data_IF_927692359434
#
_entry.id   IF_927692359434
#
_cell.length_a   1.000
_cell.length_b   1.000
_cell.length_c   1.000
_cell.angle_alpha   90.00
_cell.angle_beta   90.00
_cell.angle_gamma   90.00
#
_symmetry.space_group_name_H-M   'P 1'
#
loop_
_entity.id
_entity.type
_entity.pdbx_description
1 polymer ?
#
# COMPACT_ATOMS: atom_id res chain seq x y z
N UNK A 1 18.90 7.90 -9.35
CA UNK A 1 17.81 8.39 -10.07
C UNK A 1 16.49 7.70 -9.22
N UNK A 2 15.86 9.20 -8.87
CA UNK A 2 14.42 8.77 -8.14
C UNK A 2 13.33 8.50 -9.48
N UNK A 3 12.46 7.59 -9.39
CA UNK A 3 11.40 7.91 -10.13
C UNK A 3 9.96 7.99 -9.45
N UNK A 4 9.10 8.88 -9.36
CA UNK A 4 8.04 8.90 -8.80
C UNK A 4 6.72 8.98 -9.56
N UNK A 5 5.72 7.48 -8.99
CA UNK A 5 5.02 7.37 -9.41
C UNK A 5 3.18 8.07 -8.59
N UNK A 6 2.57 8.88 -9.20
CA UNK A 6 1.21 9.07 -8.66
C UNK A 6 0.02 7.39 -8.94
N UNK A 7 -1.12 7.93 -7.80
CA UNK A 7 -2.21 7.07 -7.50
C UNK A 7 -3.60 7.34 -8.75
N UNK A 8 -4.65 6.58 -8.43
CA UNK A 8 -5.46 6.29 -9.31
C UNK A 8 -6.36 8.09 -9.35
N UNK A 9 -6.97 8.84 -10.57
CA UNK A 9 -7.27 9.75 -10.63
C UNK A 9 -6.34 10.50 -10.54
N UNK A 10 -5.12 10.46 -10.39
CA UNK A 10 -4.11 11.75 -10.49
C UNK A 10 -3.34 11.76 -11.85
N UNK A 11 -2.16 12.76 -11.17
CA UNK A 11 -1.22 12.90 -12.56
C UNK A 11 0.38 13.06 -11.98
N UNK A 12 0.92 13.08 -13.13
CA UNK A 12 2.38 13.52 -12.34
C UNK A 12 2.72 14.85 -11.59
N UNK A 13 2.01 15.75 -12.43
CA UNK A 13 2.03 17.24 -12.34
C UNK A 13 1.65 17.42 -10.57
N UNK A 14 0.93 16.70 -10.17
CA UNK A 14 0.60 16.35 -8.18
C UNK A 14 1.63 16.71 -7.80
N UNK A 15 2.84 15.69 -7.92
CA UNK A 15 3.90 14.98 -7.51
C UNK A 15 5.15 16.46 -7.51
N UNK A 16 5.08 17.75 -8.01
CA UNK A 16 6.10 18.20 -8.48
C UNK A 16 6.61 18.96 -6.54
N UNK A 17 5.66 19.01 -5.97
CA UNK A 17 6.23 19.22 -4.55
C UNK A 17 6.89 18.30 -3.89
N UNK A 18 6.54 16.96 -4.39
CA UNK A 18 7.10 16.15 -3.18
C UNK A 18 8.52 15.84 -4.03
N UNK A 19 8.69 16.51 -5.57
CA UNK A 19 10.05 16.11 -6.29
C UNK A 19 10.70 17.21 -5.30
N UNK A 20 10.51 18.55 -4.97
CA UNK A 20 11.38 20.09 -4.80
C UNK A 20 11.54 19.64 -3.48
N UNK A 21 10.59 19.04 -2.55
CA UNK A 21 10.59 18.20 -0.89
C UNK A 21 11.97 17.43 -1.02
N UNK A 22 11.87 15.97 -1.50
CA UNK A 22 13.02 15.39 -2.21
C UNK A 22 14.23 16.19 -2.82
N UNK A 23 14.76 16.68 -3.59
CA UNK A 23 15.69 17.69 -4.00
C UNK A 23 16.33 18.46 -2.95
N UNK A 24 15.66 18.76 -2.09
CA UNK A 24 15.90 19.76 -0.37
C UNK A 24 16.64 18.51 0.51
N UNK A 25 16.43 17.33 0.43
CA UNK A 25 16.53 16.21 1.74
C UNK A 25 18.16 16.20 1.73
N UNK A 26 18.97 16.37 1.08
CA UNK A 26 20.35 16.20 1.19
C UNK A 26 20.70 14.78 1.33
N UNK A 27 20.18 13.99 -0.14
CA UNK A 27 20.56 12.32 0.19
C UNK A 27 21.89 12.12 -0.26
N UNK A 28 22.36 10.94 0.50
CA UNK A 28 23.39 10.36 0.10
C UNK A 28 23.85 10.00 -1.42
N UNK A 29 25.00 10.33 -1.84
CA UNK A 29 25.29 10.51 -3.11
C UNK A 29 25.45 11.87 -4.46
N UNK A 30 25.25 11.64 -6.02
CA UNK A 30 25.15 12.89 -6.43
C UNK A 30 23.79 12.60 -6.82
N UNK A 31 23.28 14.13 -7.01
CA UNK A 31 22.21 14.82 -7.36
C UNK A 31 21.38 13.67 -8.09
N UNK A 32 20.23 13.02 -7.64
CA UNK A 32 19.50 11.96 -8.64
C UNK A 32 18.77 12.52 -9.20
N UNK A 33 18.87 12.49 -10.87
CA UNK A 33 17.65 13.04 -11.85
C UNK A 33 16.23 12.26 -10.91
N UNK A 34 15.02 13.19 -10.99
CA UNK A 34 13.71 12.65 -10.67
C UNK A 34 12.85 12.95 -11.28
N UNK A 35 12.25 11.67 -11.69
CA UNK A 35 11.42 11.20 -12.99
C UNK A 35 10.00 11.15 -12.62
N UNK A 36 8.91 11.99 -13.03
CA UNK A 36 7.73 11.84 -12.50
C UNK A 36 6.76 10.97 -13.55
N UNK A 37 6.55 9.41 -13.20
CA UNK A 37 5.81 8.78 -14.23
C UNK A 37 4.45 9.21 -14.29
N UNK A 38 3.95 9.22 -15.91
CA UNK A 38 1.88 8.86 -15.67
C UNK A 38 1.54 7.82 -16.28
N UNK A 39 0.51 7.42 -15.64
CA UNK A 39 -0.22 6.25 -16.95
C UNK A 39 -1.68 6.38 -16.19
N UNK A 40 -2.45 5.87 -17.54
CA UNK A 40 -3.92 5.59 -17.52
C UNK A 40 -4.47 5.16 -16.65
N UNK A 41 -5.49 5.75 -15.56
CA UNK A 41 -6.07 5.20 -14.20
C UNK A 41 -7.55 4.84 -14.37
N UNK A 42 -7.97 6.14 -15.32
CA UNK A 42 -9.53 6.55 -15.04
C UNK A 42 -10.34 5.77 -15.97
N UNK A 43 -9.37 5.41 -17.37
CA UNK A 43 -9.95 4.34 -18.65
C UNK A 43 -10.49 3.15 -17.80
N UNK A 44 -11.87 2.59 -18.33
CA UNK A 44 -12.85 1.59 -17.48
C UNK A 44 -12.11 0.45 -18.38
N UNK A 45 -11.31 0.55 -19.61
CA UNK A 45 -10.77 -0.98 -20.29
C UNK A 45 -9.24 -1.15 -19.76
N UNK A 46 -8.56 -0.52 -19.38
CA UNK A 46 -7.38 -0.63 -18.75
C UNK A 46 -7.10 -1.82 -17.28
N UNK A 47 -6.62 -2.25 -17.26
CA UNK A 47 -6.04 -3.25 -16.19
C UNK A 47 -4.84 -2.97 -15.80
N UNK A 48 -4.49 -3.68 -14.82
CA UNK A 48 -3.20 -3.60 -14.19
C UNK A 48 -2.43 -4.08 -15.26
N UNK A 49 -2.22 -5.78 -15.98
CA UNK A 49 -1.86 -5.69 -16.90
C UNK A 49 -1.50 -4.64 -17.96
N UNK A 50 -1.80 -4.03 -18.23
CA UNK A 50 -2.03 -2.98 -19.58
C UNK A 50 -0.86 -1.88 -18.96
N UNK A 51 -1.18 -1.49 -17.59
CA UNK A 51 -0.35 -0.68 -17.09
C UNK A 51 1.10 -1.15 -17.12
N UNK A 52 1.31 -2.11 -16.02
CA UNK A 52 2.59 -3.12 -16.28
C UNK A 52 3.59 -3.13 -17.01
N UNK A 53 2.96 -3.57 -18.84
CA UNK A 53 3.51 -3.56 -20.07
C UNK A 53 3.87 -2.19 -20.44
N UNK A 54 2.79 -1.56 -20.16
CA UNK A 54 2.85 -0.02 -20.51
C UNK A 54 4.36 1.13 -19.81
N UNK A 55 4.36 0.63 -18.68
CA UNK A 55 4.95 0.98 -17.38
C UNK A 55 6.75 0.59 -17.97
N UNK A 56 6.80 -0.85 -17.87
CA UNK A 56 7.98 -1.34 -19.06
C UNK A 56 8.38 -0.71 -19.90
N UNK A 57 7.65 -0.49 -21.05
CA UNK A 57 7.94 0.18 -22.44
C UNK A 57 8.43 1.38 -22.08
N UNK A 58 7.40 2.05 -20.97
CA UNK A 58 8.24 3.86 -20.72
C UNK A 58 9.29 3.30 -20.43
N UNK A 59 9.90 2.74 -19.38
CA UNK A 59 11.03 2.65 -18.68
C UNK A 59 12.17 2.22 -20.11
N UNK A 60 11.76 1.43 -20.81
CA UNK A 60 12.95 1.15 -21.82
C UNK A 60 13.05 2.64 -22.84
N UNK A 61 11.98 2.84 -23.14
CA UNK A 61 12.04 3.55 -24.21
C UNK A 61 12.55 4.93 -23.47
N UNK A 62 12.30 5.26 -22.52
CA UNK A 62 12.98 6.32 -21.72
C UNK A 62 14.62 6.13 -21.33
N UNK A 63 14.96 4.98 -21.74
CA UNK A 63 16.18 4.61 -21.04
C UNK A 63 16.84 4.62 -19.56
N UNK A 64 15.69 4.53 -18.89
CA UNK A 64 15.95 4.37 -17.42
C UNK A 64 16.70 2.79 -16.94
N UNK A 65 17.61 3.17 -16.14
CA UNK A 65 18.47 2.06 -15.72
C UNK A 65 17.43 1.19 -15.33
N UNK A 66 18.01 -0.34 -15.75
CA UNK A 66 17.43 -1.90 -15.21
C UNK A 66 18.51 -3.10 -14.64
N UNK A 67 19.54 -2.17 -14.69
CA UNK A 67 20.61 -3.06 -13.63
C UNK A 67 20.31 -3.02 -12.48
N UNK A 68 20.00 -4.15 -11.40
CA UNK A 68 19.37 -4.55 -10.38
C UNK A 68 20.18 -3.59 -9.31
N UNK A 69 18.80 -3.29 -8.42
CA UNK A 69 18.98 -2.19 -7.09
C UNK A 69 19.81 -1.40 -7.65
N UNK A 70 19.40 -0.23 -8.87
CA UNK A 70 20.05 0.74 -9.38
C UNK A 70 19.23 1.89 -9.27
N UNK A 71 17.62 2.06 -8.78
CA UNK A 71 16.56 3.36 -9.03
C UNK A 71 16.23 3.01 -7.92
N UNK A 72 15.49 3.92 -7.29
CA UNK A 72 14.95 4.24 -5.99
C UNK A 72 13.65 4.69 -6.74
N UNK A 73 12.14 4.07 -6.21
CA UNK A 73 11.01 4.69 -6.53
C UNK A 73 10.26 5.16 -5.42
N UNK A 74 9.45 5.96 -5.60
CA UNK A 74 8.54 6.65 -4.44
C UNK A 74 7.21 6.58 -5.38
N UNK A 75 6.50 5.64 -4.57
CA UNK A 75 4.88 5.68 -5.11
C UNK A 75 3.93 5.65 -3.93
N UNK A 76 2.88 6.72 -4.89
CA UNK A 76 1.51 7.39 -4.02
C UNK A 76 0.38 6.12 -4.38
N UNK A 77 -0.29 5.87 -3.22
CA UNK A 77 -1.76 5.14 -3.52
C UNK A 77 -1.80 4.08 -4.50
N UNK A 78 -2.04 3.67 -5.08
CA UNK A 78 -2.63 2.93 -5.96
C UNK A 78 -1.32 2.29 -6.84
N UNK A 79 -0.20 3.91 -6.88
CA UNK A 79 0.67 3.44 -7.39
C UNK A 79 1.63 2.87 -6.30
N UNK A 80 1.32 2.11 -5.84
CA UNK A 80 2.15 1.28 -4.75
C UNK A 80 1.74 -0.29 -5.36
N UNK A 81 0.81 -1.07 -5.69
CA UNK A 81 -0.19 -2.06 -6.74
C UNK A 81 0.64 -2.21 -7.62
N UNK A 82 1.06 -0.74 -8.68
CA UNK A 82 1.53 -0.75 -9.85
C UNK A 82 2.90 -0.86 -9.92
N UNK A 83 3.44 -0.69 -8.53
CA UNK A 83 4.81 -0.75 -9.11
C UNK A 83 5.03 -2.04 -8.55
N UNK A 84 4.64 -2.64 -7.73
CA UNK A 84 4.71 -4.04 -7.11
C UNK A 84 4.61 -5.06 -8.04
N UNK A 85 3.26 -4.94 -8.81
CA UNK A 85 2.68 -5.95 -10.03
C UNK A 85 3.69 -5.94 -11.20
N UNK A 86 4.35 -4.66 -11.32
CA UNK A 86 5.16 -4.44 -12.46
C UNK A 86 6.86 -5.04 -12.31
N UNK A 87 7.02 -5.12 -11.12
CA UNK A 87 8.03 -5.74 -10.13
C UNK A 87 7.64 -7.27 -10.33
N UNK A 88 6.92 -7.87 -10.23
CA UNK A 88 6.53 -9.33 -10.28
C UNK A 88 6.65 -9.43 -11.43
N UNK A 89 6.05 -9.11 -12.52
CA UNK A 89 5.86 -9.43 -13.84
C UNK A 89 7.04 -9.31 -14.83
N UNK A 90 7.46 -8.64 -14.55
CA UNK A 90 8.84 -7.97 -15.66
C UNK A 90 10.23 -8.52 -14.88
N UNK A 91 10.51 -8.89 -13.67
CA UNK A 91 11.59 -9.10 -13.39
C UNK A 91 11.65 -10.09 -11.62
N UNK A 92 12.75 -10.52 -11.57
CA UNK A 92 13.01 -11.45 -10.25
C UNK A 92 13.36 -10.62 -9.49
N UNK A 93 13.37 -11.65 -8.02
CA UNK A 93 13.91 -10.72 -7.00
C UNK A 93 15.91 -10.07 -6.90
N UNK A 94 16.53 -11.22 -7.52
CA UNK A 94 17.56 -10.67 -8.15
C UNK A 94 18.01 -9.91 -9.66
N UNK A 95 17.04 -9.28 -10.22
CA UNK A 95 17.29 -8.88 -11.62
C UNK A 95 15.95 -7.31 -11.37
N UNK A 96 15.45 -7.38 -10.38
CA UNK A 96 14.95 -6.31 -10.16
C UNK A 96 15.44 -4.49 -10.10
N UNK A 97 15.29 -3.60 -10.66
CA UNK A 97 16.14 -2.63 -10.69
C UNK A 97 16.06 -1.99 -9.16
N UNK A 98 14.64 -1.81 -8.58
CA UNK A 98 14.44 -0.65 -7.32
C UNK A 98 15.16 -1.60 -6.68
N UNK A 99 16.27 -0.78 -6.10
CA UNK A 99 16.80 -0.13 -4.55
C UNK A 99 16.30 -0.16 -3.44
N UNK A 100 15.20 1.31 -3.33
CA UNK A 100 14.47 1.46 -2.22
C UNK A 100 12.82 1.83 -2.78
N UNK A 101 12.12 1.21 -2.46
CA UNK A 101 10.76 1.85 -2.46
C UNK A 101 9.64 2.23 -1.58
N UNK A 102 9.84 3.63 -1.38
CA UNK A 102 8.98 4.20 -0.60
C UNK A 102 7.61 4.40 -1.03
N UNK A 103 6.92 3.66 -0.42
CA UNK A 103 5.42 3.92 -0.40
C UNK A 103 4.73 5.27 0.21
N UNK A 104 4.01 6.06 -0.05
CA UNK A 104 3.39 6.91 0.60
C UNK A 104 1.88 6.65 0.50
N UNK A 105 0.86 6.79 1.55
CA UNK A 105 -0.52 6.07 1.78
C UNK A 105 -1.03 5.17 1.06
N UNK A 106 0.09 4.05 0.50
CA UNK A 106 -0.41 2.87 -0.55
C UNK A 106 -1.68 2.04 0.23
N UNK A 107 -2.35 1.54 -1.21
CA UNK A 107 -3.39 1.15 -1.18
C UNK A 107 -3.03 -0.83 -1.56
N UNK A 108 -2.07 -0.91 0.00
CA UNK A 108 -1.32 -2.39 -0.75
C UNK A 108 -2.42 -3.70 -0.63
N UNK A 109 -3.51 -3.55 0.47
CA UNK A 109 -4.69 -4.68 0.13
C UNK A 109 -5.58 -3.70 0.47
N UNK A 110 -5.90 -2.62 -0.62
CA UNK A 110 -7.25 -2.40 -1.11
C UNK A 110 -7.40 -1.06 0.45
N UNK A 111 -8.32 -0.54 -0.51
CA UNK A 111 -9.11 0.83 -0.26
C UNK A 111 -11.01 0.94 0.64
N UNK A 112 -11.26 1.62 0.93
CA UNK A 112 -12.68 1.95 0.97
C UNK A 112 -13.73 2.88 0.10
N UNK A 113 -12.53 2.80 -1.18
CA UNK A 113 -12.71 4.31 -2.02
C UNK A 113 -13.36 3.85 -2.92
N UNK A 114 -13.37 2.41 -3.75
CA UNK A 114 -14.55 1.61 -4.34
C UNK A 114 -15.96 0.78 -3.96
N UNK A 115 -15.89 0.55 -2.60
CA UNK A 115 -17.52 0.82 -1.99
C UNK A 115 -18.12 2.29 -2.14
N UNK A 116 -17.49 3.25 -2.22
CA UNK A 116 -18.04 4.60 -2.03
C UNK A 116 -18.56 4.95 -3.29
N UNK A 117 -19.93 4.41 -3.54
CA UNK A 117 -20.74 4.55 -4.87
C UNK A 117 -20.46 5.62 -5.31
N UNK A 118 -20.87 5.65 -6.61
CA UNK A 118 -20.50 6.36 -8.07
C UNK A 118 -20.37 7.91 -7.59
N UNK A 119 -21.87 8.49 -6.40
CA UNK A 119 -21.62 9.93 -6.51
C UNK A 119 -20.53 10.24 -5.45
N UNK A 120 -20.02 9.47 -4.85
CA UNK A 120 -18.41 9.65 -4.22
C UNK A 120 -17.35 10.06 -5.36
N UNK A 121 -17.27 8.82 -6.14
CA UNK A 121 -16.08 8.68 -7.10
C UNK A 121 -16.64 10.02 -8.22
N UNK A 122 -17.78 10.61 -8.24
CA UNK A 122 -18.20 11.69 -9.50
C UNK A 122 -17.61 13.10 -8.71
N UNK A 123 -17.77 13.22 -7.27
CA UNK A 123 -16.90 14.27 -6.59
C UNK A 123 -15.91 14.53 -6.57
N UNK A 124 -14.86 13.27 -6.64
CA UNK A 124 -13.23 13.43 -6.69
C UNK A 124 -13.32 13.33 -8.07
N UNK A 125 -13.64 12.78 -9.03
CA UNK A 125 -13.61 12.89 -10.55
C UNK A 125 -14.01 14.31 -11.25
N UNK A 126 -14.70 14.97 -10.25
CA UNK A 126 -15.15 16.58 -10.87
C UNK A 126 -14.02 17.78 -10.59
N UNK A 127 -13.17 17.35 -9.61
CA UNK A 127 -11.79 17.74 -9.50
C UNK A 127 -10.99 17.71 -10.40
N UNK A 128 -10.79 16.30 -10.76
CA UNK A 128 -9.96 15.80 -12.15
C UNK A 128 -10.14 15.35 -13.31
N UNK A 129 -9.89 16.40 -13.94
CA UNK A 129 -10.41 16.20 -15.58
C UNK A 129 -10.10 15.21 -16.53
N UNK A 130 -10.64 13.54 -16.59
CA UNK A 130 -10.97 12.72 -17.02
C UNK A 130 -11.11 12.99 -18.61
N UNK A 131 -10.56 12.62 -19.55
CA UNK A 131 -10.42 13.10 -21.00
C UNK A 131 -11.77 12.25 -21.76
N UNK A 132 -12.46 10.93 -20.97
CA UNK A 132 -13.24 10.61 -21.52
C UNK A 132 -14.56 10.70 -20.90
N UNK A 133 -16.06 11.02 -21.12
CA UNK A 133 -16.81 11.16 -20.22
C UNK A 133 -17.43 9.67 -19.82
N UNK A 134 -17.65 9.44 -17.98
CA UNK A 134 -18.16 8.48 -18.14
C UNK A 134 -17.41 7.39 -17.27
N UNK A 135 -15.76 7.72 -18.22
CA UNK A 135 -15.23 6.36 -17.53
C UNK A 135 -14.50 7.03 -16.14
N UNK A 136 -14.14 5.81 -15.20
CA UNK A 136 -14.08 5.74 -13.93
C UNK A 136 -12.73 5.20 -13.73
N UNK A 137 -12.34 4.38 -14.76
CA UNK A 137 -11.21 3.19 -14.33
C UNK A 137 -11.76 1.93 -13.28
N UNK A 138 -12.50 1.56 -13.93
CA UNK A 138 -13.56 0.63 -12.60
C UNK A 138 -12.72 -0.60 -12.78
N UNK A 139 -12.10 -0.89 -13.95
CA UNK A 139 -10.92 -2.20 -13.34
C UNK A 139 -9.49 -1.88 -11.88
N UNK A 140 -9.27 -0.33 -12.55
CA UNK A 140 -8.44 -0.41 -11.42
C UNK A 140 -9.24 0.07 -10.15
N UNK A 141 -10.31 0.07 -10.24
CA UNK A 141 -10.91 0.56 -8.48
C UNK A 141 -11.40 -0.63 -7.72
N UNK A 142 -11.49 -1.85 -9.19
CA UNK A 142 -12.20 -2.82 -8.65
C UNK A 142 -10.76 -3.75 -8.12
N UNK A 143 -10.07 -3.65 -8.72
CA UNK A 143 -8.19 -4.20 -7.99
C UNK A 143 -7.83 -3.16 -6.31
N UNK A 144 -8.48 -2.28 -6.33
CA UNK A 144 -8.24 -1.31 -5.22
C UNK A 144 -9.52 -1.84 -3.87
N UNK A 145 -10.34 -2.48 -4.05
CA UNK A 145 -11.60 -2.99 -3.52
C UNK A 145 -10.96 -3.99 -2.57
N UNK A 146 -11.36 -3.92 -1.07
CA UNK A 146 -10.66 -4.54 -0.26
C UNK A 146 -11.13 -6.37 -0.47
N UNK A 147 -10.40 -6.76 -0.55
CA UNK A 147 -10.16 -8.12 -0.38
C UNK A 147 -10.51 -8.53 -2.20
N UNK A 148 -9.85 -7.79 -3.10
CA UNK A 148 -9.66 -7.94 -4.53
C UNK A 148 -9.03 -8.97 -4.96
N UNK A 149 -9.24 -9.99 -5.88
CA UNK A 149 -8.80 -10.93 -6.22
C UNK A 149 -7.32 -10.29 -6.61
N UNK A 150 -7.13 -9.26 -6.90
CA UNK A 150 -5.73 -8.87 -8.07
C UNK A 150 -4.75 -8.46 -6.73
N UNK A 151 -5.39 -7.77 -5.43
CA UNK A 151 -4.65 -7.91 -4.26
C UNK A 151 -3.83 -8.92 -3.62
N UNK A 152 -4.97 -9.88 -3.28
CA UNK A 152 -5.04 -11.67 -2.89
C UNK A 152 -3.83 -12.16 -4.03
N UNK A 153 -3.79 -12.14 -4.97
CA UNK A 153 -2.88 -12.49 -5.91
C UNK A 153 -1.70 -11.79 -5.33
N UNK A 154 -1.18 -10.93 -5.63
CA UNK A 154 0.35 -9.56 -6.13
C UNK A 154 0.78 -10.25 -4.32
N UNK A 155 0.08 -9.93 -2.91
CA UNK A 155 0.27 -10.43 -2.25
C UNK A 155 1.39 -12.35 -2.24
N UNK A 156 0.02 -12.54 -2.76
CA UNK A 156 0.52 -14.85 -2.77
C UNK A 156 1.88 -14.08 -3.41
N UNK A 157 2.44 -13.63 -4.49
CA UNK A 157 3.75 -13.17 -5.52
C UNK A 157 4.63 -12.53 -4.55
N UNK A 158 4.76 -11.75 -3.72
CA UNK A 158 5.31 -10.69 -3.42
C UNK A 158 5.89 -11.01 -2.10
N UNK A 159 4.93 -11.40 -1.24
CA UNK A 159 4.82 -11.39 0.20
C UNK A 159 4.82 -12.90 0.71
N UNK A 160 4.55 -13.72 0.09
CA UNK A 160 3.82 -15.25 0.73
C UNK A 160 4.13 -16.30 -0.23
N UNK A 161 5.36 -16.32 -1.34
CA UNK A 161 5.95 -16.79 -2.01
C UNK A 161 7.47 -17.33 -1.50
N UNK A 162 7.67 -18.50 -0.78
CA UNK A 162 8.21 -19.21 -0.25
C UNK A 162 9.72 -18.86 -0.86
N UNK A 163 9.97 -19.28 -1.87
CA UNK A 163 10.87 -19.25 -3.36
C UNK A 163 11.78 -18.03 -3.46
N UNK A 164 11.10 -16.79 -3.25
CA UNK A 164 10.90 -15.62 -4.18
C UNK A 164 11.13 -14.62 -3.09
N UNK A 165 12.23 -14.37 -1.99
CA UNK A 165 11.97 -13.28 -0.88
C UNK A 165 12.32 -11.60 -2.13
N UNK A 166 11.38 -10.78 -1.96
CA UNK A 166 11.33 -9.45 -2.58
C UNK A 166 11.93 -8.21 -2.16
N UNK A 167 11.78 -8.29 -0.64
CA UNK A 167 11.83 -7.46 0.06
C UNK A 167 13.03 -7.52 0.89
N UNK A 168 13.62 -6.70 2.00
CA UNK A 168 15.07 -6.40 2.59
C UNK A 168 16.26 -6.26 2.42
N UNK A 169 17.21 -6.46 3.28
CA UNK A 169 18.61 -6.51 2.87
C UNK A 169 18.98 -7.63 1.92
N UNK A 170 19.85 -6.38 0.96
CA UNK A 170 20.03 -7.55 -0.32
C UNK A 170 18.49 -7.52 -1.70
N UNK A 171 17.65 -6.98 -1.03
CA UNK A 171 16.78 -6.69 -1.79
C UNK A 171 15.73 -5.14 -2.04
N UNK A 172 14.58 -5.72 -2.32
CA UNK A 172 13.80 -4.18 -2.14
C UNK A 172 13.91 -3.57 -0.99
N UNK A 173 14.62 -2.66 -0.41
CA UNK A 173 14.44 -1.82 0.77
C UNK A 173 13.09 -0.64 1.01
N UNK A 174 11.83 -1.89 1.22
CA UNK A 174 10.63 -1.04 1.13
C UNK A 174 10.08 -0.42 2.37
N UNK A 175 10.00 0.98 2.34
CA UNK A 175 9.65 1.57 3.59
C UNK A 175 8.17 2.17 2.92
N UNK A 176 7.39 2.00 3.83
CA UNK A 176 6.05 2.90 3.87
C UNK A 176 5.42 3.32 5.33
N UNK A 177 5.00 4.71 4.81
CA UNK A 177 4.34 6.46 5.32
C UNK A 177 3.28 6.55 5.22
N UNK A 178 1.99 6.42 5.94
CA UNK A 178 0.64 6.28 5.97
C UNK A 178 0.40 7.79 7.11
N UNK A 179 -0.90 8.14 6.16
CA UNK A 179 -1.66 9.06 7.27
C UNK A 179 -2.20 8.53 8.34
N UNK A 180 -2.74 9.21 9.44
CA UNK A 180 -4.04 8.65 10.61
C UNK A 180 -5.04 9.56 10.47
N UNK A 181 -4.94 10.63 10.12
CA UNK A 181 -6.03 11.96 9.97
C UNK A 181 -7.02 11.54 8.77
N UNK A 182 -8.06 11.78 9.08
CA UNK A 182 -8.73 12.01 8.16
C UNK A 182 -9.04 13.18 7.03
N UNK A 183 -9.81 13.43 6.16
CA UNK A 183 -9.85 15.14 5.56
C UNK A 183 -10.58 15.85 6.31
N UNK A 184 -10.54 16.98 6.18
CA UNK A 184 -11.27 18.53 7.14
C UNK A 184 -12.64 18.63 6.14
N UNK A 185 -13.03 19.15 6.20
CA UNK A 185 -14.35 20.47 5.53
C UNK A 185 -15.26 19.48 4.62
N UNK A 186 -15.58 19.73 3.57
CA UNK A 186 -16.74 18.98 2.45
C UNK A 186 -15.90 17.49 2.00
N UNK A 187 -14.49 17.33 2.16
CA UNK A 187 -13.89 15.60 2.01
C UNK A 187 -13.85 15.25 3.19
N UNK A 188 -14.38 15.42 4.28
CA UNK A 188 -14.54 14.72 5.84
C UNK A 188 -15.54 13.67 5.35
N UNK A 189 -16.91 13.49 4.83
CA UNK A 189 -17.37 12.38 3.75
C UNK A 189 -16.45 11.25 3.67
N UNK A 190 -15.81 11.46 2.82
CA UNK A 190 -14.40 10.46 2.30
C UNK A 190 -13.82 9.51 3.72
N UNK A 191 -14.27 10.37 4.75
CA UNK A 191 -13.12 9.06 5.86
C UNK A 191 -13.47 8.29 6.47
N UNK A 192 -13.52 7.67 6.73
CA UNK A 192 -13.57 6.17 7.80
C UNK A 192 -12.57 6.04 8.75
N UNK A 193 -13.12 5.79 10.03
CA UNK A 193 -12.23 5.27 11.27
C UNK A 193 -11.17 4.56 10.77
N UNK A 194 -10.06 4.66 11.80
CA UNK A 194 -8.52 3.45 11.09
C UNK A 194 -8.24 4.08 9.88
N UNK A 195 -8.65 5.33 8.92
CA UNK A 195 -8.07 5.62 7.89
C UNK A 195 -7.41 6.75 7.87
N UNK A 196 -6.55 7.10 6.81
CA UNK A 196 -5.96 8.15 6.36
C UNK A 196 -6.74 9.40 5.52
N UNK A 197 -8.12 9.08 5.53
CA UNK A 197 -9.18 9.53 4.43
C UNK A 197 -9.44 9.04 3.72
N UNK A 198 -8.92 7.72 3.15
CA UNK A 198 -9.19 6.93 1.91
C UNK A 198 -8.73 5.65 1.87
N UNK A 199 -7.10 5.44 2.44
CA UNK A 199 -6.98 4.22 2.72
C UNK A 199 -6.73 3.97 4.36
N UNK A 200 -7.20 2.83 4.72
CA UNK A 200 -7.58 2.02 5.90
C UNK A 200 -5.71 1.99 6.36
N UNK A 201 -5.53 2.20 7.53
CA UNK A 201 -3.69 2.36 7.79
C UNK A 201 -3.27 0.93 8.32
N UNK A 202 -4.64 -0.21 7.97
CA UNK A 202 -3.92 -1.75 8.29
C UNK A 202 -3.64 -1.78 7.25
N UNK A 203 -4.33 -1.61 5.93
CA UNK A 203 -4.29 -2.15 4.38
C UNK A 203 -2.97 -1.50 4.04
N UNK A 204 -2.61 -0.49 4.55
CA UNK A 204 -1.05 0.26 3.70
C UNK A 204 0.08 -0.73 4.09
N UNK A 205 0.16 -1.02 4.94
CA UNK A 205 1.18 -2.02 5.73
C UNK A 205 1.63 -3.56 5.00
N UNK A 206 2.74 -3.35 4.12
CA UNK A 206 3.50 -4.84 3.67
C UNK A 206 3.84 -5.94 4.87
N UNK A 207 3.45 -5.93 5.58
CA UNK A 207 3.63 -6.74 6.86
C UNK A 207 2.06 -7.73 7.19
N UNK A 208 1.35 -8.63 6.34
CA UNK A 208 0.66 -9.36 6.43
C UNK A 208 1.01 -10.51 7.32
N UNK A 209 0.17 -11.19 8.14
CA UNK A 209 0.31 -12.71 7.81
C UNK A 209 -1.10 -13.38 7.51
N UNK A 210 -0.94 -14.60 7.33
CA UNK A 210 -1.56 -14.93 6.40
C UNK A 210 -2.00 -16.48 7.56
N UNK A 211 -3.10 -16.97 8.23
CA UNK A 211 -3.95 -17.92 8.83
C UNK A 211 -4.43 -19.09 7.57
N UNK A 212 -3.65 -19.86 7.39
CA UNK A 212 -4.51 -21.14 6.38
C UNK A 212 -5.27 -22.20 7.64
N UNK A 213 -6.41 -22.66 6.93
CA UNK A 213 -7.45 -23.61 7.38
C UNK A 213 -8.05 -24.74 6.95
N UNK A 214 -6.97 -25.81 6.76
CA UNK A 214 -7.03 -26.81 6.17
C UNK A 214 -8.24 -27.97 6.22
N UNK A 215 -9.34 -27.70 5.77
CA UNK A 215 -10.89 -28.69 6.19
C UNK A 215 -10.68 -29.54 5.72
N UNK A 216 -9.59 -30.36 4.83
CA UNK A 216 -9.74 -31.50 3.58
C UNK A 216 -9.47 -33.02 4.71
N UNK A 217 -8.48 -32.61 5.68
CA UNK A 217 -8.23 -33.79 6.58
C UNK A 217 -9.15 -33.96 7.48
N UNK A 218 -9.55 -32.96 8.53
CA UNK A 218 -10.38 -32.72 9.26
C UNK A 218 -11.28 -31.29 9.30
N UNK A 219 -12.65 -31.56 8.78
CA UNK A 219 -13.31 -30.11 8.68
C UNK A 219 -14.14 -29.94 9.70
N UNK A 220 -14.01 -30.70 10.97
CA UNK A 220 -14.60 -30.14 12.17
C UNK A 220 -13.35 -29.96 13.00
N UNK A 221 -11.76 -29.85 13.05
CA UNK A 221 -10.80 -29.83 13.51
C UNK A 221 -9.64 -29.60 12.65
N UNK A 222 -10.11 -28.52 11.74
CA UNK A 222 -8.91 -27.68 10.85
C UNK A 222 -7.48 -27.36 11.55
N UNK A 223 -6.27 -27.87 11.17
CA UNK A 223 -5.51 -27.49 12.00
C UNK A 223 -4.91 -25.76 11.10
N UNK A 224 -5.37 -25.13 12.42
CA UNK A 224 -3.99 -23.70 11.64
C UNK A 224 -2.98 -23.76 11.38
N UNK A 225 -2.40 -23.11 10.38
CA UNK A 225 -0.92 -23.10 9.93
C UNK A 225 -0.77 -21.49 9.72
N UNK A 226 -0.26 -21.24 10.86
CA UNK A 226 0.52 -19.52 10.71
C UNK A 226 1.64 -19.47 9.83
N UNK A 227 1.57 -18.00 8.98
CA UNK A 227 2.47 -17.24 7.90
C UNK A 227 2.64 -16.30 8.16
N UNK A 228 3.95 -15.87 8.53
CA UNK A 228 4.62 -14.46 8.21
C UNK A 228 4.49 -14.19 6.71
N UNK A 229 4.67 -12.95 6.24
CA UNK A 229 5.26 -11.99 5.06
C UNK A 229 6.65 -12.85 5.01
N UNK A 230 7.06 -12.67 3.59
CA UNK A 230 8.41 -13.03 3.50
C UNK A 230 9.21 -11.83 3.84
N UNK A 231 10.66 -11.53 3.99
CA UNK A 231 11.37 -10.26 3.95
C UNK A 231 10.65 -9.24 4.94
N UNK A 232 11.52 -8.21 5.48
CA UNK A 232 11.35 -7.72 6.66
C UNK A 232 10.72 -5.97 5.41
N UNK A 233 10.00 -5.42 5.99
CA UNK A 233 9.67 -4.06 4.99
C UNK A 233 9.09 -2.98 6.45
N UNK A 234 9.90 -1.81 5.88
CA UNK A 234 9.81 -1.06 6.98
C UNK A 234 7.94 -0.02 6.72
N UNK A 235 7.69 0.28 7.96
CA UNK A 235 6.23 1.02 8.09
C UNK A 235 5.75 1.74 9.18
N UNK A 236 5.55 3.05 9.26
CA UNK A 236 5.35 4.39 9.84
C UNK A 236 4.18 4.84 9.43
N UNK A 237 3.47 5.05 10.95
CA UNK A 237 2.47 5.83 11.08
C UNK A 237 3.04 7.74 10.43
N UNK A 238 2.01 8.55 10.33
CA UNK A 238 2.01 9.94 10.10
C UNK A 238 1.21 10.60 10.71
N UNK A 239 0.90 10.44 12.64
CA UNK A 239 0.06 11.08 13.12
C UNK A 239 -0.29 12.95 12.19
N UNK A 240 -1.65 13.25 12.35
CA UNK A 240 -2.05 14.64 11.81
C UNK A 240 -1.80 14.63 10.24
N UNK A 241 -1.61 13.55 9.82
CA UNK A 241 -1.58 13.77 8.19
C UNK A 241 -2.88 12.93 7.65
N UNK A 242 -3.02 13.28 6.34
CA UNK A 242 -3.73 12.60 5.59
C UNK A 242 -3.27 11.87 4.30
N UNK A 243 -4.35 11.62 3.36
CA UNK A 243 -3.54 10.54 2.37
C UNK A 243 -2.76 11.15 1.57
N UNK A 244 -3.60 12.94 1.03
CA UNK A 244 -2.68 13.97 -0.01
C UNK A 244 -1.86 14.02 1.48
N UNK A 245 -1.70 14.91 2.27
CA UNK A 245 -0.54 15.74 2.88
C UNK A 245 0.95 14.84 2.71
N UNK A 246 0.41 13.36 3.61
CA UNK A 246 1.30 12.39 3.43
C UNK A 246 2.22 12.70 2.33
N UNK A 247 1.70 12.85 1.24
CA UNK A 247 2.02 12.75 -0.01
C UNK A 247 2.70 14.07 -0.35
N UNK A 248 2.82 14.99 0.35
CA UNK A 248 3.18 16.52 -0.02
C UNK A 248 1.84 17.31 -0.67
N UNK A 249 1.01 16.77 -1.00
CA UNK A 249 0.22 17.28 -1.32
C UNK A 249 -0.62 18.24 -0.20
N UNK A 250 -1.50 19.16 -0.97
CA UNK A 250 -2.28 19.96 -0.32
C UNK A 250 -1.33 21.32 1.02
N UNK A 251 -0.43 20.99 0.67
CA UNK A 251 0.08 22.33 1.65
C UNK A 251 1.59 21.33 2.47
N UNK A 252 1.67 20.07 1.82
CA UNK A 252 2.66 19.77 2.52
C UNK A 252 2.40 18.71 4.01
N UNK A 253 3.67 17.57 4.27
CA UNK A 253 3.11 16.78 5.05
C UNK A 253 2.84 17.45 6.63
N UNK A 254 2.06 17.37 7.15
CA UNK A 254 1.64 18.01 8.71
C UNK A 254 2.37 17.12 9.68
N UNK A 255 2.72 16.09 10.02
CA UNK A 255 3.90 15.63 10.62
C UNK A 255 5.31 15.98 10.33
N UNK A 256 5.65 16.67 12.07
CA UNK A 256 7.00 17.35 11.91
C UNK A 256 8.10 16.43 11.24
N UNK A 257 7.86 15.20 11.44
CA UNK A 257 9.13 14.12 11.26
C UNK A 257 8.97 13.63 9.59
N UNK A 258 7.34 13.99 8.98
CA UNK A 258 7.72 13.48 8.13
C UNK A 258 8.92 13.18 7.08
N UNK A 259 9.17 14.79 6.71
CA UNK A 259 10.14 15.06 5.84
C UNK A 259 11.99 14.11 6.40
N UNK A 260 12.16 13.72 7.68
CA UNK A 260 13.05 13.11 7.98
C UNK A 260 12.99 11.69 7.75
N UNK A 261 11.69 11.03 8.16
CA UNK A 261 10.92 9.73 7.56
C UNK A 261 11.20 9.46 6.17
N UNK A 262 11.00 10.40 5.52
CA UNK A 262 11.03 10.31 3.89
C UNK A 262 12.56 10.38 3.83
N UNK A 263 13.62 11.22 3.95
CA UNK A 263 14.84 10.99 4.10
C UNK A 263 15.79 9.45 4.63
N UNK A 264 14.91 9.33 5.31
CA UNK A 264 15.86 7.68 5.97
C UNK A 264 15.35 6.79 5.09
N UNK A 265 14.19 6.73 4.73
CA UNK A 265 13.74 5.69 3.52
C UNK A 265 14.64 5.74 2.13
N UNK A 266 14.78 6.84 2.05
CA UNK A 266 15.63 7.29 0.64
C UNK A 266 17.13 7.05 0.54
N UNK A 267 17.38 7.09 1.69
CA UNK A 267 19.00 7.29 2.46
C UNK A 267 19.39 5.27 3.10
N UNK A 268 18.51 4.83 3.12
CA UNK A 268 18.61 3.42 4.08
C UNK A 268 19.67 2.50 3.30
N UNK A 269 20.65 1.97 3.70
CA UNK A 269 21.72 0.80 3.14
C UNK A 269 21.09 -0.82 3.39
N UNK A 270 21.65 -1.52 3.28
CA UNK A 270 21.28 -2.68 3.12
C UNK A 270 21.70 -3.52 4.86
N UNK A 271 22.67 -2.57 5.09
CA UNK A 271 23.34 -2.96 6.51
C UNK A 271 22.37 -2.02 7.84
N UNK A 272 21.86 -1.11 7.23
CA UNK A 272 21.21 -0.69 8.07
C UNK A 272 19.37 -0.82 7.94
N UNK A 273 19.30 -1.70 7.36
CA UNK A 273 17.79 -1.57 6.79
C UNK A 273 17.07 -2.50 8.34
N UNK A 274 17.03 -3.01 9.05
CA UNK A 274 17.17 -3.77 9.94
C UNK A 274 16.51 -2.56 11.34
N UNK A 275 17.73 -1.66 11.69
CA UNK A 275 17.70 -0.98 12.25
C UNK A 275 16.15 0.03 11.73
N UNK A 276 16.47 0.54 10.18
CA UNK A 276 15.16 1.14 9.98
C UNK A 276 14.11 0.63 10.49
N UNK A 277 13.91 -0.32 10.18
CA UNK A 277 12.70 -1.17 10.54
C UNK A 277 12.28 -1.07 12.03
N UNK A 278 13.07 -1.09 12.89
CA UNK A 278 13.39 -1.18 14.42
C UNK A 278 13.01 -0.24 14.77
N UNK A 279 13.54 0.79 14.18
CA UNK A 279 13.01 2.49 14.85
C UNK A 279 11.91 2.82 14.44
N UNK A 280 11.20 2.50 12.72
CA UNK A 280 9.75 3.30 12.77
C UNK A 280 9.08 2.44 13.32
N UNK A 281 8.99 0.84 14.35
CA UNK A 281 8.07 0.15 14.94
C UNK A 281 8.43 0.57 16.38
N UNK A 282 9.39 1.52 16.91
CA UNK A 282 9.25 2.33 18.20
C UNK A 282 8.53 3.79 18.11
N UNK A 283 8.95 3.64 16.69
CA UNK A 283 8.45 5.27 16.38
C UNK A 283 6.46 5.41 16.39
N UNK A 284 6.06 3.82 15.65
CA UNK A 284 4.86 4.13 16.12
C UNK A 284 4.49 3.26 17.43
N UNK A 285 5.09 2.51 18.19
CA UNK A 285 4.59 2.26 19.35
C UNK A 285 4.16 3.55 20.33
N UNK A 286 5.43 4.98 20.14
CA UNK A 286 5.35 6.07 20.27
C UNK A 286 3.85 6.60 19.81
N UNK A 287 3.77 6.57 18.69
CA UNK A 287 2.57 7.62 17.99
C UNK A 287 0.96 6.83 18.32
N UNK A 288 1.44 5.59 18.50
CA UNK A 288 -0.19 4.66 19.42
C UNK A 288 -0.63 5.53 20.51
N UNK A 289 0.85 5.19 21.29
CA UNK A 289 0.38 6.21 22.66
C UNK A 289 0.24 7.51 22.88
N UNK A 290 0.63 8.12 21.87
CA UNK A 290 0.31 9.72 21.87
C UNK A 290 -1.32 9.93 21.31
N UNK A 291 -1.47 9.12 20.34
CA UNK A 291 -3.22 9.01 19.78
C UNK A 291 -3.69 8.31 20.42
N UNK A 292 -3.76 7.60 21.65
CA UNK A 292 -4.89 6.29 22.81
C UNK A 292 -5.69 6.86 22.55
N UNK A 293 -6.28 8.46 23.17
CA UNK A 293 -7.24 9.30 23.14
C UNK A 293 -8.47 9.22 22.02
N UNK A 294 -7.85 8.88 21.01
CA UNK A 294 -8.41 8.78 19.62
C UNK A 294 -9.08 7.82 19.05
N UNK A 295 -10.36 7.32 19.23
CA UNK A 295 -11.20 6.36 18.98
C UNK A 295 -10.56 5.59 17.29
N UNK A 296 -11.31 6.79 16.45
CA UNK A 296 -10.76 6.87 15.00
C UNK A 296 -9.61 6.49 14.44
N UNK A 297 -8.55 6.33 16.00
CA UNK A 297 -6.93 5.58 14.79
C UNK A 297 -6.35 4.72 15.53
N UNK A 298 -7.45 3.99 16.09
CA UNK A 298 -6.61 3.02 16.92
C UNK A 298 -7.63 1.78 16.91
N UNK A 299 -7.18 0.44 17.32
CA UNK A 299 -7.92 -0.69 17.55
C UNK A 299 -8.94 -1.55 16.02
N UNK A 300 -8.24 -0.85 14.81
CA UNK A 300 -8.47 -1.35 13.51
C UNK A 300 -7.78 -2.12 13.26
N UNK A 301 -8.27 -3.74 13.12
CA UNK A 301 -7.79 -5.04 11.64
C UNK A 301 -8.06 -4.54 10.76
N UNK A 302 -7.75 -5.23 9.90
CA UNK A 302 -7.93 -5.60 8.23
C UNK A 302 -7.83 -6.87 8.32
N UNK A 303 -9.15 -7.56 8.19
CA UNK A 303 -9.29 -9.58 7.90
C UNK A 303 -10.24 -9.58 6.94
N UNK A 304 -9.14 -10.10 6.00
CA UNK A 304 -9.59 -10.81 4.47
C UNK A 304 -9.15 -12.16 4.54
N UNK A 305 -10.79 -13.11 4.11
CA UNK A 305 -10.93 -14.66 3.72
C UNK A 305 -11.59 -14.57 3.07
N UNK A 306 -10.03 -15.74 2.06
CA UNK A 306 -10.46 -16.45 0.94
C UNK A 306 -10.74 -17.75 1.11
N UNK A 307 -11.47 -18.51 0.56
CA UNK A 307 -11.81 -20.01 0.48
C UNK A 307 -11.91 -20.26 -1.47
N UNK A 308 -11.38 -21.68 -1.23
CA UNK A 308 -10.69 -22.82 -2.17
C UNK A 308 -11.71 -23.55 -2.23
N UNK A 309 -11.72 -24.61 -3.37
CA UNK A 309 -12.15 -25.62 -3.10
C UNK A 309 -10.87 -27.01 -2.83
N UNK A 310 -11.03 -28.15 -3.39
CA UNK A 310 -10.24 -29.04 -3.03
C UNK A 310 -9.56 -29.13 -4.51
N UNK A 311 -9.69 -28.42 -5.62
CA UNK A 311 -9.30 -28.02 -6.67
C UNK A 311 -8.96 -26.79 -7.21
N UNK A 312 -8.42 -26.49 -5.86
CA UNK A 312 -7.60 -24.64 -6.02
C UNK A 312 -8.77 -23.68 -6.39
N UNK A 313 -10.27 -24.03 -6.70
CA UNK A 313 -10.94 -23.26 -7.21
C UNK A 313 -11.73 -22.06 -6.19
N UNK A 314 -11.73 -20.87 -6.70
CA UNK A 314 -12.31 -19.99 -5.56
C UNK A 314 -14.00 -20.44 -5.02
N UNK A 315 -14.29 -20.34 -3.79
CA UNK A 315 -15.53 -20.64 -3.41
C UNK A 315 -15.92 -19.71 -3.06
N UNK A 316 -17.41 -18.73 -4.05
CA UNK A 316 -17.55 -17.60 -3.92
C UNK A 316 -18.98 -17.07 -3.01
N UNK A 317 -19.15 -18.19 -2.79
CA UNK A 317 -20.82 -18.63 -1.74
C UNK A 317 -20.99 -18.85 -0.38
N UNK A 318 -19.80 -18.09 0.46
CA UNK A 318 -19.76 -18.74 1.66
C UNK A 318 -19.58 -17.72 2.87
N UNK A 319 -20.35 -17.88 3.97
CA UNK A 319 -20.44 -17.15 5.03
C UNK A 319 -19.44 -17.40 6.48
N UNK A 320 -18.86 -16.71 6.66
CA UNK A 320 -17.83 -17.09 8.04
C UNK A 320 -18.94 -16.19 9.70
N UNK A 321 -18.31 -16.97 10.21
CA UNK A 321 -19.19 -16.80 11.59
C UNK A 321 -17.82 -17.13 12.68
N UNK A 322 -17.12 -15.37 13.31
CA UNK A 322 -16.49 -15.63 14.37
C UNK A 322 -17.21 -15.45 15.57
N UNK A 323 -16.87 -16.14 16.50
CA UNK A 323 -17.39 -16.12 17.87
C UNK A 323 -16.17 -16.36 18.86
N UNK A 324 -16.58 -14.72 20.08
CA UNK A 324 -15.40 -14.52 20.83
C UNK A 324 -15.46 -15.15 22.51
N UNK A 325 -14.98 -15.44 22.91
CA UNK A 325 -15.67 -15.87 24.71
C UNK A 325 -14.36 -15.18 25.60
N UNK A 326 -14.85 -14.30 26.82
CA UNK A 326 -14.39 -13.48 27.19
C UNK A 326 -12.89 -15.01 27.68
N UNK A 327 -11.35 -14.79 28.11
CA UNK A 327 -10.93 -15.46 29.24
C UNK A 327 -11.73 -15.82 30.33
N UNK A 328 -11.81 -16.86 30.97
CA UNK A 328 -12.67 -17.50 32.15
C UNK A 328 -14.09 -17.23 31.59
N UNK A 329 -14.78 -17.06 30.66
CA UNK A 329 -16.18 -16.85 30.59
C UNK A 329 -17.12 -18.07 29.80
N UNK A 330 -18.26 -18.53 30.32
CA UNK A 330 -19.11 -19.96 29.61
C UNK A 330 -19.62 -18.40 28.69
N UNK A 331 -19.58 -17.36 28.45
CA UNK A 331 -20.51 -16.87 27.70
C UNK A 331 -19.92 -15.83 26.54
N UNK A 332 -20.19 -15.78 25.58
CA UNK A 332 -19.78 -15.84 23.77
C UNK A 332 -19.69 -14.02 24.40
N UNK A 333 -18.26 -13.44 24.46
CA UNK A 333 -18.06 -11.90 24.09
C UNK A 333 -18.93 -11.41 22.62
N UNK A 334 -19.74 -10.98 22.96
CA UNK A 334 -20.92 -9.70 21.57
C UNK A 334 -20.31 -8.40 21.62
N UNK A 335 -19.49 -8.32 22.13
CA UNK A 335 -18.27 -6.84 21.80
C UNK A 335 -17.71 -6.87 20.46
N UNK A 336 -17.35 -7.79 19.86
CA UNK A 336 -17.12 -8.20 18.36
C UNK A 336 -17.80 -7.98 17.70
N UNK A 337 -19.28 -8.20 17.68
CA UNK A 337 -19.92 -8.39 17.06
C UNK A 337 -21.26 -7.19 16.71
#
# INVERSE_FOLDING_TARGET
MIVILHGWSDRSASFKRLAALISTLGLPGPVAPIMLGDYVSMDDDVHFDDIADAMQRAWLDGGLPTAPRSVDLVVHSTGALVARYWMTRHFTPDTNPIRRLLMLAPANFGSHLAHKGTSFLGRVVKGFKSKRLFHTGANILAGLELASPFSWELAMLDRFDAQRRWYGPGRVLATVLVGTAGYSGISAAANADGSDGTVLVSTAQLNPAMLELDFVTDPQKPRPLLSTSNGETAFCRLPKDNHSTAAAKDGGPRNPLARELIKAALSVTDAGFTDHCTNLALQNAQFRRDEVGKESTQGYQNTVVWVSDQYEADVRDYFLEAFAKLPNANREDRRLT
#
